data_IF_414082764526
#
_entry.id   IF_414082764526
#
_cell.length_a   1.000
_cell.length_b   1.000
_cell.length_c   1.000
_cell.angle_alpha   90.00
_cell.angle_beta   90.00
_cell.angle_gamma   90.00
#
_symmetry.space_group_name_H-M   'P 1'
#
loop_
_entity.id
_entity.type
_entity.pdbx_description
1 polymer ?
#
# COMPACT_ATOMS: atom_id res chain seq x y z
N UNK A 1 -8.25 7.24 -20.22
CA UNK A 1 -7.16 6.87 -20.85
C UNK A 1 -8.19 4.71 -20.72
N UNK A 2 -8.27 4.23 -21.42
CA UNK A 2 -8.56 2.90 -21.29
C UNK A 2 -7.78 1.94 -20.83
N UNK A 3 -7.68 0.75 -20.02
CA UNK A 3 -6.95 0.01 -18.81
C UNK A 3 -6.12 -0.90 -20.17
N UNK A 4 -6.39 -1.40 -21.21
CA UNK A 4 -5.43 -1.99 -22.18
C UNK A 4 -4.31 -0.99 -22.34
N UNK A 5 -4.27 0.11 -22.20
CA UNK A 5 -3.34 0.87 -22.80
C UNK A 5 -2.43 1.67 -21.73
N UNK A 6 -3.04 1.68 -20.61
CA UNK A 6 -2.16 1.98 -18.93
C UNK A 6 -1.43 0.63 -19.07
N UNK A 7 -2.04 -0.76 -18.92
CA UNK A 7 -1.25 -2.05 -18.78
C UNK A 7 -0.13 -1.82 -19.82
N UNK A 8 -0.12 -1.62 -21.08
CA UNK A 8 0.88 -1.85 -21.97
C UNK A 8 1.80 -1.31 -21.76
N UNK A 9 1.30 0.32 -21.06
CA UNK A 9 2.55 1.40 -21.29
C UNK A 9 3.20 1.09 -19.88
N UNK A 10 2.88 0.54 -18.94
CA UNK A 10 3.58 0.20 -17.35
C UNK A 10 4.23 -1.32 -17.59
N UNK A 11 3.77 -2.09 -18.48
CA UNK A 11 4.02 -3.30 -18.83
C UNK A 11 3.76 -4.18 -18.00
N UNK A 12 2.80 -4.05 -17.84
CA UNK A 12 1.60 -5.29 -16.82
C UNK A 12 1.06 -6.13 -17.45
N UNK A 13 0.95 -6.97 -17.28
CA UNK A 13 -0.47 -8.19 -18.04
C UNK A 13 -1.72 -7.37 -17.36
N UNK A 14 -2.71 -7.34 -18.22
CA UNK A 14 -3.90 -7.04 -17.79
C UNK A 14 -4.66 -7.84 -17.19
N UNK A 15 -4.32 -9.15 -17.23
CA UNK A 15 -5.30 -10.48 -16.49
C UNK A 15 -4.85 -10.18 -15.10
N UNK A 16 -3.49 -9.88 -14.29
CA UNK A 16 -3.23 -9.38 -13.36
C UNK A 16 -3.99 -8.30 -13.00
N UNK A 17 -4.09 -7.32 -13.54
CA UNK A 17 -4.72 -5.87 -13.18
C UNK A 17 -6.09 -6.50 -12.52
N UNK A 18 -6.73 -7.14 -13.54
CA UNK A 18 -7.89 -7.55 -12.92
C UNK A 18 -8.26 -8.24 -12.42
N UNK A 19 -7.50 -9.54 -11.97
CA UNK A 19 -6.98 -9.75 -10.86
C UNK A 19 -6.94 -9.19 -9.25
N UNK A 20 -6.16 -7.99 -9.22
CA UNK A 20 -6.38 -7.19 -8.00
C UNK A 20 -7.66 -6.29 -7.56
N UNK A 21 -8.46 -6.16 -9.06
CA UNK A 21 -9.84 -5.64 -9.33
C UNK A 21 -10.42 -6.89 -8.66
N UNK A 22 -10.58 -8.03 -8.94
CA UNK A 22 -11.59 -9.23 -8.37
C UNK A 22 -11.24 -9.18 -6.73
N UNK A 23 -9.83 -9.06 -6.55
CA UNK A 23 -9.47 -9.25 -5.10
C UNK A 23 -9.68 -8.50 -4.01
N UNK A 24 -9.94 -7.04 -4.42
CA UNK A 24 -10.03 -5.84 -4.01
C UNK A 24 -9.17 -4.95 -3.46
N UNK A 25 -7.90 -5.73 -4.12
CA UNK A 25 -6.76 -5.01 -3.92
C UNK A 25 -6.99 -3.12 -4.98
N UNK A 26 -8.05 -2.99 -5.90
CA UNK A 26 -7.85 -1.71 -6.63
C UNK A 26 -9.29 -1.93 -6.84
N UNK A 27 -9.50 -0.76 -6.48
CA UNK A 27 -10.77 -0.39 -6.88
C UNK A 27 -10.77 1.20 -7.79
N UNK A 28 -11.47 1.29 -8.83
CA UNK A 28 -11.39 1.97 -9.33
C UNK A 28 -12.72 3.40 -9.04
N UNK A 29 -12.40 4.15 -9.51
CA UNK A 29 -12.93 5.27 -8.61
C UNK A 29 -14.11 5.52 -9.73
N UNK A 30 -14.33 5.57 -11.41
CA UNK A 30 -15.32 5.70 -11.86
C UNK A 30 -16.11 4.52 -12.63
N UNK A 31 -16.16 3.47 -12.11
CA UNK A 31 -16.97 2.38 -12.56
C UNK A 31 -18.01 2.17 -13.17
N UNK A 32 -18.10 3.33 -14.71
CA UNK A 32 -19.44 3.54 -15.49
C UNK A 32 -19.71 2.11 -15.98
N UNK A 33 -18.68 1.31 -16.40
CA UNK A 33 -18.74 0.11 -17.27
C UNK A 33 -17.70 -0.93 -16.52
N UNK A 34 -18.38 -2.27 -16.21
CA UNK A 34 -16.99 -3.26 -16.24
C UNK A 34 -16.67 -4.14 -17.63
N UNK A 35 -15.35 -4.14 -17.61
CA UNK A 35 -14.26 -4.99 -18.44
C UNK A 35 -13.62 -3.96 -19.77
N UNK A 36 -13.90 -4.58 -20.93
CA UNK A 36 -12.67 -4.20 -21.84
C UNK A 36 -12.85 -2.55 -22.41
N UNK A 37 -14.28 -2.45 -21.99
CA UNK A 37 -14.62 -0.68 -22.22
C UNK A 37 -14.13 0.59 -21.49
N UNK A 38 -13.73 -0.14 -20.44
CA UNK A 38 -13.59 0.41 -19.10
C UNK A 38 -11.92 1.83 -19.11
N UNK A 39 -13.09 2.90 -19.36
CA UNK A 39 -12.44 3.87 -18.85
C UNK A 39 -11.62 4.16 -17.39
N UNK A 40 -10.02 4.34 -17.32
CA UNK A 40 -9.62 4.71 -15.83
C UNK A 40 -9.31 5.91 -15.85
N UNK A 41 -9.11 6.68 -14.81
CA UNK A 41 -8.88 8.12 -13.82
C UNK A 41 -7.06 7.82 -13.89
N UNK A 42 -6.79 9.32 -14.00
CA UNK A 42 -5.24 9.39 -13.95
C UNK A 42 -4.70 8.10 -12.27
N UNK A 43 -5.72 8.78 -11.33
CA UNK A 43 -5.19 7.99 -10.11
C UNK A 43 -5.54 6.55 -10.35
N UNK A 44 -6.32 5.75 -10.50
CA UNK A 44 -6.05 4.87 -10.92
C UNK A 44 -5.39 3.92 -11.96
N UNK A 45 -4.67 4.71 -12.94
CA UNK A 45 -3.74 4.41 -13.36
C UNK A 45 -1.99 4.53 -12.51
N UNK A 46 -1.89 5.75 -11.39
CA UNK A 46 -0.93 5.56 -10.32
C UNK A 46 -1.12 4.55 -9.42
N UNK A 47 -2.60 3.95 -9.26
CA UNK A 47 -2.72 3.12 -8.19
C UNK A 47 -2.16 1.67 -9.22
N UNK A 48 -2.31 1.53 -9.68
CA UNK A 48 -1.82 -0.23 -10.85
C UNK A 48 -0.53 -0.12 -11.00
N UNK A 49 0.28 1.27 -11.28
CA UNK A 49 1.50 1.15 -11.34
C UNK A 49 2.27 1.02 -9.76
N UNK A 50 1.66 1.53 -8.92
CA UNK A 50 1.72 1.47 -7.54
C UNK A 50 1.83 -0.25 -7.14
N UNK A 51 0.81 -1.06 -7.63
CA UNK A 51 1.01 -2.02 -7.40
C UNK A 51 1.63 -3.37 -8.37
N UNK A 52 1.96 -2.69 -9.11
CA UNK A 52 3.17 -3.64 -10.26
C UNK A 52 4.47 -3.37 -9.43
N UNK A 53 4.59 -2.12 -8.91
CA UNK A 53 5.89 -2.18 -8.08
C UNK A 53 5.95 -2.66 -6.76
N UNK A 54 4.92 -2.83 -6.24
CA UNK A 54 4.87 -4.34 -4.92
C UNK A 54 4.80 -5.06 -5.34
N UNK A 55 4.32 -5.95 -6.34
CA UNK A 55 4.26 -6.96 -6.51
C UNK A 55 6.12 -7.25 -7.41
N UNK A 56 6.49 -6.55 -7.35
CA UNK A 56 8.14 -6.68 -8.38
C UNK A 56 8.80 -6.53 -6.69
N UNK A 57 8.24 -6.28 -5.92
CA UNK A 57 9.64 -6.06 -4.97
C UNK A 57 9.65 -6.96 -3.58
N UNK A 58 8.47 -8.24 -4.00
CA UNK A 58 8.62 -9.52 -3.24
C UNK A 58 7.95 -9.58 -2.35
N UNK A 59 7.33 -8.32 -2.00
CA UNK A 59 5.81 -8.32 -0.89
C UNK A 59 4.99 -8.82 -1.37
N UNK A 60 4.15 -10.15 -0.69
CA UNK A 60 3.00 -11.01 -0.49
C UNK A 60 1.94 -9.41 -0.86
N UNK A 61 1.93 -8.48 -1.65
CA UNK A 61 0.69 -7.68 -1.76
C UNK A 61 -0.88 -8.34 -1.58
N UNK A 62 -0.73 -9.90 -1.17
CA UNK A 62 -2.07 -10.87 -0.41
C UNK A 62 -2.04 -10.80 0.95
N UNK A 63 -0.57 -10.55 1.31
CA UNK A 63 -0.68 -10.30 2.79
C UNK A 63 -1.35 -9.31 3.52
N UNK A 64 -0.98 -7.81 2.88
CA UNK A 64 -0.79 -6.87 3.37
C UNK A 64 -2.10 -6.20 2.40
N UNK A 65 -2.79 -7.14 1.75
CA UNK A 65 -4.07 -6.59 1.28
C UNK A 65 -4.80 -4.99 1.22
N UNK A 66 -5.41 -5.49 2.47
CA UNK A 66 -6.52 -4.56 3.16
C UNK A 66 -5.77 -2.81 3.46
N UNK A 67 -4.63 -3.60 4.19
CA UNK A 67 -4.03 -2.14 4.57
C UNK A 67 -3.13 -1.57 3.27
N UNK A 68 -2.73 -2.21 2.30
CA UNK A 68 -2.48 -1.58 0.90
C UNK A 68 -3.24 -1.25 0.38
N UNK A 69 -4.53 -1.33 0.08
CA UNK A 69 -5.87 -1.00 -0.49
C UNK A 69 -6.25 0.25 0.13
N UNK A 70 -6.11 0.42 1.31
CA UNK A 70 -6.44 1.74 2.29
C UNK A 70 -5.75 2.92 2.10
N UNK A 71 -4.33 2.68 1.84
CA UNK A 71 -3.49 3.32 2.04
C UNK A 71 -3.20 3.88 0.04
N UNK A 72 -3.63 3.31 -0.79
CA UNK A 72 -3.87 3.46 -2.06
C UNK A 72 -4.99 4.37 -2.41
N UNK A 73 -6.11 4.73 -1.30
CA UNK A 73 -6.54 5.43 -1.51
C UNK A 73 -6.20 7.06 -0.81
N UNK A 74 -5.19 7.27 -0.35
CA UNK A 74 -4.91 7.85 0.43
C UNK A 74 -3.56 8.57 -0.33
N UNK A 75 -3.17 7.60 -1.58
CA UNK A 75 -1.98 8.14 -2.23
C UNK A 75 -1.93 9.81 -2.72
N UNK A 76 -3.24 10.16 -3.15
CA UNK A 76 -3.36 11.46 -3.66
C UNK A 76 -3.87 12.45 -3.01
N UNK A 77 -4.29 12.30 -1.20
CA UNK A 77 -4.29 13.37 -0.42
C UNK A 77 -3.40 14.50 0.00
N UNK A 78 -2.01 14.31 -0.33
CA UNK A 78 -0.95 15.45 -0.12
C UNK A 78 -0.76 15.82 -1.72
N UNK A 79 -1.75 17.11 -1.94
CA UNK A 79 -1.03 18.22 -2.81
C UNK A 79 -0.37 18.96 -2.82
N UNK A 80 0.35 19.14 -4.15
CA UNK A 80 1.88 20.42 -3.68
C UNK A 80 2.53 19.64 -2.66
N UNK A 81 3.18 19.04 -2.25
CA UNK A 81 3.86 17.96 -0.81
C UNK A 81 4.52 16.99 -1.76
N UNK A 82 6.01 16.55 -1.45
CA UNK A 82 6.21 15.31 -1.61
C UNK A 82 6.13 14.59 -0.78
N UNK A 83 5.14 13.26 -1.14
CA UNK A 83 4.58 12.00 -0.60
C UNK A 83 5.36 10.73 -1.08
N UNK A 84 5.18 9.82 0.22
CA UNK A 84 5.47 8.83 0.03
C UNK A 84 4.26 7.29 0.63
N UNK A 85 4.20 6.35 -0.55
CA UNK A 85 4.16 5.20 0.38
C UNK A 85 4.81 4.42 1.24
N UNK A 86 4.84 4.07 2.40
CA UNK A 86 5.44 3.52 3.53
C UNK A 86 5.01 2.59 3.56
N UNK A 87 5.56 0.92 3.34
CA UNK A 87 4.63 -0.36 3.94
C UNK A 87 6.01 -0.62 4.90
N UNK A 88 5.61 -0.81 6.16
CA UNK A 88 6.49 -0.94 7.37
C UNK A 88 5.97 -2.59 7.94
N UNK A 89 6.40 -3.51 8.29
CA UNK A 89 6.65 -4.56 9.16
C UNK A 89 6.69 -4.33 10.14
N UNK A 90 5.71 -4.72 11.51
CA UNK A 90 6.34 -5.14 12.73
C UNK A 90 6.26 -6.98 12.74
N UNK A 91 6.92 -7.34 13.79
CA UNK A 91 6.66 -8.27 13.96
C UNK A 91 6.75 -8.37 15.57
N UNK A 92 5.61 -8.05 16.55
CA UNK A 92 4.93 -7.88 17.31
C UNK A 92 4.24 -8.54 17.83
N UNK A 93 4.36 -9.93 18.64
CA UNK A 93 3.22 -11.16 19.22
C UNK A 93 3.92 -10.70 20.77
N UNK A 94 3.30 -10.39 21.44
CA UNK A 94 3.21 -10.39 22.96
C UNK A 94 2.93 -11.39 23.83
N UNK A 95 3.40 -12.36 24.39
CA UNK A 95 2.96 -13.39 25.78
C UNK A 95 2.75 -12.97 26.71
N UNK A 96 1.59 -12.66 26.92
CA UNK A 96 1.14 -11.93 28.18
C UNK A 96 0.46 -13.14 29.38
N UNK A 97 1.71 -12.78 30.51
CA UNK A 97 1.61 -13.94 31.66
C UNK A 97 -0.07 -14.07 32.07
N UNK A 98 -0.37 -15.34 32.45
CA UNK A 98 -1.32 -15.75 32.91
C UNK A 98 -1.73 -14.39 34.68
N UNK A 99 -2.14 -13.48 34.38
CA UNK A 99 -2.72 -12.77 36.18
C UNK A 99 -3.25 -13.61 37.44
N UNK A 100 -2.96 -13.66 38.16
CA UNK A 100 -3.16 -13.91 39.32
C UNK A 100 -4.75 -13.72 39.81
N UNK A 101 -5.52 -14.52 40.05
CA UNK A 101 -7.22 -13.93 40.84
C UNK A 101 -7.12 -12.93 41.58
N UNK A 102 -7.61 -11.51 41.11
CA UNK A 102 -7.18 -10.49 41.85
C UNK A 102 -6.33 -9.84 42.27
N UNK A 103 -5.62 -10.14 41.54
CA UNK A 103 -4.08 -9.34 41.05
C UNK A 103 -4.42 -8.13 40.21
N UNK A 104 -3.61 -7.07 39.93
CA UNK A 104 -3.59 -6.28 38.69
C UNK A 104 -3.27 -6.39 37.32
N UNK A 105 -4.07 -6.42 36.47
CA UNK A 105 -4.36 -6.70 35.14
C UNK A 105 -2.79 -6.80 34.24
N UNK A 106 -2.50 -7.59 33.42
CA UNK A 106 -1.02 -7.42 32.88
C UNK A 106 -1.41 -6.18 31.52
N UNK A 107 -0.27 -5.62 31.90
CA UNK A 107 -0.56 -4.14 30.85
C UNK A 107 0.26 -4.65 29.19
N UNK A 108 -0.38 -3.79 28.72
CA UNK A 108 0.45 -4.18 26.57
C UNK A 108 2.21 -3.38 27.16
N UNK A 109 2.81 -4.40 26.64
CA UNK A 109 4.60 -4.15 26.68
C UNK A 109 5.12 -5.04 27.71
N UNK A 110 4.04 -5.25 28.91
CA UNK A 110 4.89 -6.03 30.08
C UNK A 110 5.60 -8.05 29.70
N UNK A 111 4.76 -8.39 28.77
CA UNK A 111 4.85 -9.73 28.23
C UNK A 111 6.07 -10.19 27.82
N UNK A 112 6.15 -11.06 26.98
CA UNK A 112 7.36 -11.64 26.60
C UNK A 112 7.21 -11.33 25.02
N UNK A 113 8.10 -10.47 24.00
CA UNK A 113 8.12 -10.25 22.84
C UNK A 113 8.30 -11.29 22.03
N UNK A 114 7.48 -12.02 21.35
CA UNK A 114 7.93 -13.20 20.22
C UNK A 114 7.62 -12.59 19.07
N UNK A 115 8.84 -13.14 17.94
CA UNK A 115 8.55 -13.55 16.11
C UNK A 115 7.57 -13.73 15.96
N UNK A 116 6.48 -13.09 15.44
CA UNK A 116 5.27 -13.43 14.86
C UNK A 116 5.27 -13.05 13.54
N UNK A 117 4.21 -14.18 12.82
CA UNK A 117 4.20 -13.42 11.13
C UNK A 117 4.46 -11.67 11.10
N UNK A 118 5.08 -11.47 10.42
CA UNK A 118 5.06 -9.82 9.92
C UNK A 118 3.33 -9.34 9.17
N UNK A 119 3.03 -8.47 10.52
CA UNK A 119 1.62 -7.68 9.95
C UNK A 119 2.59 -6.80 9.36
N UNK A 120 2.26 -5.98 8.18
CA UNK A 120 2.71 -5.49 7.26
C UNK A 120 1.35 -4.11 7.73
N UNK A 121 1.61 -2.88 7.28
CA UNK A 121 1.12 -1.26 7.98
C UNK A 121 1.70 -0.97 6.74
N UNK A 122 0.56 -0.15 5.79
CA UNK A 122 1.16 0.93 4.88
C UNK A 122 0.34 2.24 4.95
N UNK A 123 0.94 2.92 4.86
CA UNK A 123 0.93 4.52 5.09
C UNK A 123 0.70 5.76 4.03
N UNK A 124 0.67 6.19 3.58
CA UNK A 124 0.85 7.43 2.84
C UNK A 124 1.19 8.40 4.09
N UNK A 125 2.80 9.16 3.87
CA UNK A 125 3.52 9.94 4.69
C UNK A 125 4.02 11.01 3.84
N UNK A 126 4.28 12.38 4.22
CA UNK A 126 5.26 13.51 4.04
C UNK A 126 6.21 13.28 4.38
N UNK A 127 6.89 13.85 3.19
CA UNK A 127 8.64 14.31 3.33
C UNK A 127 8.97 14.50 4.91
N UNK A 128 8.04 15.53 5.58
CA UNK A 128 8.52 16.16 6.51
C UNK A 128 8.62 15.43 7.74
N UNK A 129 7.44 14.16 7.36
CA UNK A 129 6.74 13.21 8.62
C UNK A 129 7.49 11.91 8.42
N UNK A 130 8.42 11.55 7.50
CA UNK A 130 9.14 10.48 6.58
C UNK A 130 10.45 10.24 7.74
N UNK A 131 11.08 10.62 8.13
CA UNK A 131 12.27 10.73 9.27
C UNK A 131 11.90 10.11 10.62
N UNK A 132 10.88 10.87 11.21
CA UNK A 132 9.93 10.04 11.99
C UNK A 132 9.16 8.62 12.11
N UNK A 133 8.78 8.78 11.11
CA UNK A 133 7.75 7.17 11.07
C UNK A 133 8.72 6.38 10.86
N UNK A 134 9.50 6.72 9.88
CA UNK A 134 10.98 5.76 10.07
C UNK A 134 11.82 5.42 11.55
N UNK A 135 11.62 6.24 12.23
CA UNK A 135 12.00 6.10 13.47
C UNK A 135 11.39 5.32 14.71
N UNK A 136 10.06 4.67 14.11
CA UNK A 136 9.15 4.28 14.67
C UNK A 136 9.89 2.73 15.06
N UNK A 137 10.41 2.08 16.86
CA UNK A 137 10.82 1.33 17.15
C UNK A 137 9.97 0.06 16.78
N UNK A 138 9.08 0.03 16.81
CA UNK A 138 8.07 -0.98 16.34
C UNK A 138 8.16 -1.65 14.88
N UNK A 139 8.81 -0.95 14.10
CA UNK A 139 8.89 -1.55 12.89
C UNK A 139 10.41 -1.83 12.53
N UNK A 140 10.47 -2.99 11.88
CA UNK A 140 11.37 -4.15 11.48
C UNK A 140 12.16 -3.66 10.44
N UNK A 141 11.37 -3.00 9.14
CA UNK A 141 11.94 -2.76 8.12
C UNK A 141 11.04 -2.04 7.44
N UNK A 142 11.18 -1.00 6.10
CA UNK A 142 10.11 -0.27 5.79
C UNK A 142 10.36 -0.40 4.33
N UNK A 143 9.25 -0.56 3.33
CA UNK A 143 9.62 0.06 1.73
C UNK A 143 9.09 1.09 1.61
N UNK A 144 9.74 1.95 0.58
CA UNK A 144 9.04 3.51 0.98
C UNK A 144 9.35 3.50 -1.26
N UNK A 145 8.26 4.11 -1.12
CA UNK A 145 7.84 4.15 -2.54
C UNK A 145 7.36 5.88 -2.89
N UNK A 146 8.78 6.78 -4.00
CA UNK A 146 8.09 7.92 -3.93
C UNK A 146 6.79 7.92 -5.01
N UNK A 147 6.16 8.93 -4.29
CA UNK A 147 4.69 9.00 -5.37
C UNK A 147 5.30 9.85 -6.21
N UNK A 148 5.65 10.83 -6.13
CA UNK A 148 6.26 12.03 -7.19
C UNK A 148 6.72 11.37 -8.62
N UNK A 149 7.60 10.10 -8.42
CA UNK A 149 8.07 9.07 -9.34
C UNK A 149 6.97 8.68 -9.87
N UNK A 150 6.09 8.30 -9.54
CA UNK A 150 5.03 7.36 -9.83
C UNK A 150 3.93 7.97 -10.88
N UNK A 151 3.68 9.67 -10.14
CA UNK A 151 3.42 10.27 -11.36
C UNK A 151 3.53 10.72 -12.28
N UNK A 152 5.19 11.63 -12.50
CA UNK A 152 5.46 11.75 -13.16
C UNK A 152 5.49 10.66 -14.44
N UNK A 153 5.51 9.00 -14.10
CA UNK A 153 5.76 8.50 -15.06
C UNK A 153 4.31 8.27 -15.69
N UNK A 154 3.07 7.96 -15.07
CA UNK A 154 1.94 8.63 -15.65
C UNK A 154 1.66 9.62 -16.49
N UNK A 155 2.28 10.86 -16.07
CA UNK A 155 1.91 12.11 -16.91
C UNK A 155 2.45 11.83 -18.49
N UNK A 156 3.80 11.10 -18.06
CA UNK A 156 4.59 10.89 -19.26
C UNK A 156 3.62 10.54 -20.00
N UNK A 157 2.68 9.36 -20.31
CA UNK A 157 2.23 8.48 -21.13
C UNK A 157 0.76 9.48 -21.18
N UNK A 158 0.31 9.95 -19.97
CA UNK A 158 -1.04 10.44 -20.21
C UNK A 158 -1.09 11.80 -20.76
N UNK A 159 0.06 12.30 -21.62
CA UNK A 159 -0.35 13.65 -21.73
C UNK A 159 -0.10 13.06 -23.84
N UNK A 160 0.35 12.04 -24.00
CA UNK A 160 0.50 11.23 -25.30
C UNK A 160 -0.52 11.02 -25.83
N UNK A 161 -2.06 10.83 -25.12
CA UNK A 161 -3.23 9.88 -25.23
C UNK A 161 -4.30 10.62 -25.43
#
# INVERSE_FOLDING_TARGET
MRLSAICKELDLPKGRVEQWGHRGLLVFDNETKPGAARECTKADAARIAMLGYLSNSGVSVEAASKQIAQAMKHLFLFTGEKSFLVISSSRAGEIIPPTPRGGPGTKKGEGIQIVTDPHFIANAVRERDLASHLGNPEFDYSLIFDLTEIEARIDEFWLES
#
